data_IF_281223115511
#
_entry.id   IF_281223115511
#
_cell.length_a   1.000
_cell.length_b   1.000
_cell.length_c   1.000
_cell.angle_alpha   90.00
_cell.angle_beta   90.00
_cell.angle_gamma   90.00
#
_symmetry.space_group_name_H-M   'P 1'
#
loop_
_entity.id
_entity.type
_entity.pdbx_description
1 polymer ?
#
# COMPACT_ATOMS: atom_id res chain seq x y z
N UNK A 1 49.39 -26.97 -23.83
CA UNK A 1 48.89 -26.64 -22.45
C UNK A 1 48.51 -25.26 -22.00
N UNK A 2 47.27 -25.26 -21.10
CA UNK A 2 46.59 -24.03 -20.97
C UNK A 2 47.28 -23.80 -19.41
N UNK A 3 46.07 -23.11 -18.45
CA UNK A 3 45.20 -23.23 -17.80
C UNK A 3 44.17 -21.70 -17.87
N UNK A 4 43.06 -21.88 -17.73
CA UNK A 4 42.36 -21.25 -16.87
C UNK A 4 41.65 -19.68 -16.86
N UNK A 5 40.83 -19.53 -17.53
CA UNK A 5 39.32 -18.90 -16.33
C UNK A 5 39.44 -17.91 -15.45
N UNK A 6 38.30 -16.83 -16.15
CA UNK A 6 38.20 -16.22 -15.02
C UNK A 6 36.62 -15.64 -16.01
N UNK A 7 35.06 -15.82 -15.89
CA UNK A 7 33.96 -15.76 -15.73
C UNK A 7 33.91 -14.06 -14.90
N UNK A 8 32.99 -13.03 -15.14
CA UNK A 8 32.28 -12.50 -14.43
C UNK A 8 32.82 -11.26 -13.66
N UNK A 9 31.98 -9.94 -13.82
CA UNK A 9 31.98 -8.81 -13.42
C UNK A 9 30.91 -8.36 -13.54
N UNK A 10 29.64 -9.26 -12.24
CA UNK A 10 28.62 -8.21 -12.23
C UNK A 10 28.82 -6.94 -11.55
N UNK A 11 28.00 -6.18 -12.82
CA UNK A 11 28.18 -4.78 -12.24
C UNK A 11 26.84 -4.66 -11.65
N UNK A 12 27.37 -4.59 -10.23
CA UNK A 12 26.14 -4.51 -8.99
C UNK A 12 26.06 -3.17 -8.99
N UNK A 13 24.71 -3.00 -9.92
CA UNK A 13 23.81 -0.92 -9.98
C UNK A 13 23.14 -1.70 -8.09
N UNK A 14 23.95 -0.79 -7.15
CA UNK A 14 23.02 -0.41 -5.69
C UNK A 14 22.12 0.54 -6.47
N UNK A 15 20.94 0.06 -6.82
CA UNK A 15 20.18 1.03 -6.88
C UNK A 15 20.22 1.77 -5.60
N UNK A 16 20.22 2.87 -5.55
CA UNK A 16 20.27 3.70 -4.21
C UNK A 16 18.66 3.79 -3.42
N UNK A 17 18.85 3.14 -2.05
CA UNK A 17 17.61 3.50 -1.52
C UNK A 17 17.07 4.73 -1.25
N UNK A 18 16.42 5.47 -2.27
CA UNK A 18 16.18 6.73 -1.64
C UNK A 18 14.99 6.76 0.08
N UNK A 19 15.67 6.52 1.22
CA UNK A 19 14.93 6.32 2.02
C UNK A 19 15.03 8.29 2.37
N UNK A 20 14.22 9.17 1.30
CA UNK A 20 13.80 10.58 2.06
C UNK A 20 13.17 10.18 3.30
N UNK A 21 13.52 9.63 4.31
CA UNK A 21 12.93 10.05 5.61
C UNK A 21 12.23 11.90 6.22
N UNK A 22 10.85 11.93 6.76
CA UNK A 22 10.89 13.02 6.70
C UNK A 22 9.32 13.82 6.59
N UNK A 23 8.18 13.21 7.14
CA UNK A 23 7.11 13.54 7.64
C UNK A 23 6.54 12.60 8.12
N UNK A 24 5.81 12.46 8.93
CA UNK A 24 4.55 11.31 9.79
C UNK A 24 3.33 11.50 8.83
N UNK A 25 3.85 12.14 7.90
CA UNK A 25 2.31 12.30 6.44
C UNK A 25 3.02 10.75 5.40
N UNK A 26 1.34 10.13 5.95
CA UNK A 26 1.76 9.15 4.59
C UNK A 26 2.58 9.44 3.11
N UNK A 27 3.12 8.90 2.54
CA UNK A 27 4.07 9.81 1.13
C UNK A 27 2.85 9.89 0.78
N UNK A 28 2.76 11.08 0.02
CA UNK A 28 1.88 11.77 -0.96
C UNK A 28 2.79 12.13 -1.91
N UNK A 29 3.49 10.46 -2.60
CA UNK A 29 3.77 10.74 -3.81
C UNK A 29 3.15 10.43 -4.95
N UNK A 30 3.81 10.27 -6.12
CA UNK A 30 2.76 9.99 -7.53
C UNK A 30 2.80 8.02 -7.64
N UNK A 31 2.90 7.93 -6.77
CA UNK A 31 3.33 6.46 -6.45
C UNK A 31 2.04 5.91 -5.39
N UNK A 32 1.49 6.61 -4.15
CA UNK A 32 0.64 6.29 -3.47
C UNK A 32 -0.41 6.44 -4.46
N UNK A 33 -0.52 8.08 -5.15
CA UNK A 33 -1.71 8.43 -5.88
C UNK A 33 -1.87 7.24 -6.77
N UNK A 34 -1.05 6.90 -7.25
CA UNK A 34 -1.68 5.38 -7.96
C UNK A 34 -2.08 4.35 -7.91
N UNK A 35 -1.79 3.69 -6.93
CA UNK A 35 -1.97 2.50 -5.64
C UNK A 35 -3.36 2.93 -5.03
N UNK A 36 -3.76 4.49 -4.83
CA UNK A 36 -5.07 4.30 -4.09
C UNK A 36 -5.83 4.99 -5.45
N UNK A 37 -5.49 5.18 -7.02
CA UNK A 37 -6.32 4.99 -8.07
C UNK A 37 -6.74 4.23 -8.47
N UNK A 38 -6.28 2.64 -7.93
CA UNK A 38 -6.36 1.37 -8.42
C UNK A 38 -6.93 1.24 -7.10
N UNK A 39 -7.24 1.32 -5.85
CA UNK A 39 -8.00 0.63 -5.40
C UNK A 39 -9.71 1.39 -5.42
N UNK A 40 -9.48 2.89 -6.02
CA UNK A 40 -10.53 3.17 -6.04
C UNK A 40 -11.48 2.55 -7.20
N UNK A 41 -10.76 2.55 -8.13
CA UNK A 41 -11.18 1.86 -9.39
C UNK A 41 -11.62 0.71 -9.22
N UNK A 42 -11.35 -0.26 -8.36
CA UNK A 42 -11.13 -2.10 -8.25
C UNK A 42 -12.32 -1.97 -7.03
N UNK A 43 -11.74 -1.66 -6.13
CA UNK A 43 -12.21 -2.33 -4.19
C UNK A 43 -13.83 -0.49 -4.11
N UNK A 44 -13.77 0.61 -4.84
CA UNK A 44 -14.11 1.74 -4.68
C UNK A 44 -15.55 1.62 -4.21
N UNK A 45 -16.06 0.44 -4.66
CA UNK A 45 -17.71 0.23 -4.14
C UNK A 45 -17.52 -0.99 -2.47
N UNK A 46 -16.95 -1.50 -2.36
CA UNK A 46 -16.63 -2.37 -1.46
C UNK A 46 -16.83 -1.38 -0.09
N UNK A 47 -17.60 -1.86 1.44
CA UNK A 47 -17.45 -0.94 2.34
C UNK A 47 -16.36 -1.54 3.17
N UNK A 48 -15.77 -0.95 3.98
CA UNK A 48 -15.06 -0.75 5.19
C UNK A 48 -16.09 0.02 6.44
N UNK A 49 -15.87 -0.64 7.57
CA UNK A 49 -17.29 -0.05 8.43
C UNK A 49 -18.31 0.31 7.47
N UNK A 50 -19.22 1.01 8.00
CA UNK A 50 -20.43 1.76 7.22
C UNK A 50 -20.15 2.55 5.82
N UNK A 51 -19.07 2.54 5.52
CA UNK A 51 -18.60 3.60 4.62
C UNK A 51 -18.15 2.90 3.66
N UNK A 52 -18.45 3.42 2.37
CA UNK A 52 -17.95 2.53 0.57
C UNK A 52 -16.82 3.38 0.58
N UNK A 53 -15.36 2.55 0.02
CA UNK A 53 -14.18 2.69 -0.08
C UNK A 53 -14.34 4.35 -0.69
N UNK A 54 -14.70 4.25 -2.34
CA UNK A 54 -14.30 5.60 -2.54
C UNK A 54 -14.99 6.91 -1.59
N UNK A 55 -15.81 6.83 -0.86
CA UNK A 55 -15.83 7.83 0.15
C UNK A 55 -14.84 8.31 0.97
N UNK A 56 -14.73 7.11 1.63
CA UNK A 56 -13.47 7.03 2.36
C UNK A 56 -11.76 7.46 1.67
N UNK A 57 -11.38 7.39 0.95
CA UNK A 57 -10.60 8.02 -0.30
C UNK A 57 -11.00 9.63 -0.40
N UNK A 58 -11.97 9.46 -0.02
CA UNK A 58 -12.46 11.70 -0.66
C UNK A 58 -11.49 12.50 0.13
N UNK A 59 -11.04 13.38 -0.08
CA UNK A 59 -10.52 14.01 0.60
C UNK A 59 -11.46 14.98 1.43
N UNK A 60 -12.78 15.03 1.03
CA UNK A 60 -14.02 15.54 1.83
C UNK A 60 -14.20 14.67 2.89
N UNK A 61 -13.95 13.58 2.96
CA UNK A 61 -14.12 12.30 4.44
C UNK A 61 -13.63 12.95 5.81
N UNK A 62 -14.15 13.52 6.73
CA UNK A 62 -13.32 13.43 8.30
C UNK A 62 -12.58 12.66 8.36
N UNK A 63 -12.88 11.43 8.13
CA UNK A 63 -11.88 9.94 8.15
C UNK A 63 -11.10 10.04 7.28
N UNK A 64 -9.66 9.62 8.25
CA UNK A 64 -8.56 9.84 6.96
C UNK A 64 -8.06 7.95 7.45
N UNK A 65 -8.77 7.52 8.16
CA UNK A 65 -7.62 6.53 8.25
C UNK A 65 -7.37 5.23 8.01
N UNK A 66 -8.56 5.05 6.90
CA UNK A 66 -8.82 3.78 5.67
C UNK A 66 -7.21 4.78 4.58
N UNK A 67 -7.42 5.97 4.50
CA UNK A 67 -6.74 6.45 3.27
C UNK A 67 -5.11 6.62 4.36
N UNK A 68 -5.13 6.51 5.10
CA UNK A 68 -3.34 6.31 5.65
C UNK A 68 -2.88 4.85 6.20
N UNK A 69 -3.77 4.29 6.53
CA UNK A 69 -3.27 2.67 5.99
C UNK A 69 -3.24 2.26 4.81
N UNK A 70 -4.28 2.47 4.07
CA UNK A 70 -3.88 2.11 2.76
C UNK A 70 -2.78 2.35 1.92
N UNK A 71 -2.06 3.66 2.03
CA UNK A 71 -1.36 4.49 1.70
C UNK A 71 0.23 3.86 2.42
N UNK A 72 0.11 3.19 3.71
CA UNK A 72 1.09 2.46 4.21
C UNK A 72 1.68 1.30 3.69
N UNK A 73 0.56 0.51 3.66
CA UNK A 73 0.43 -0.50 2.59
C UNK A 73 0.83 -0.61 1.32
N UNK A 74 0.25 0.38 0.72
CA UNK A 74 0.69 0.80 -1.02
C UNK A 74 2.59 0.96 -0.87
N UNK A 75 2.60 1.78 0.07
CA UNK A 75 4.53 2.15 0.25
C UNK A 75 5.25 0.93 0.56
N UNK A 76 4.31 -0.07 0.91
CA UNK A 76 5.34 -0.95 1.55
C UNK A 76 5.74 -0.63 2.93
N UNK A 77 4.83 -0.31 4.08
CA UNK A 77 5.33 0.57 5.48
C UNK A 77 4.52 -0.81 6.42
N UNK A 78 3.72 -0.96 6.06
CA UNK A 78 3.02 -2.46 6.43
C UNK A 78 2.62 -3.40 5.72
N UNK A 79 2.86 -4.68 6.54
CA UNK A 79 2.11 -5.82 5.34
C UNK A 79 0.64 -5.74 5.70
N UNK A 80 0.39 -7.22 4.58
CA UNK A 80 -1.15 -7.25 4.86
C UNK A 80 -1.90 -7.71 5.72
N UNK A 81 -0.71 -8.40 6.74
CA UNK A 81 -1.74 -8.81 8.05
C UNK A 81 -1.74 -7.35 8.85
N UNK A 82 -0.55 -6.55 9.07
CA UNK A 82 -0.77 -5.47 9.54
C UNK A 82 -2.28 -4.91 9.29
N UNK A 83 -2.09 -4.36 8.05
CA UNK A 83 -3.60 -3.64 7.37
C UNK A 83 -4.58 -4.48 7.60
N UNK A 84 -4.93 -5.36 7.34
CA UNK A 84 -6.20 -6.18 7.74
C UNK A 84 -6.70 -6.30 9.15
N UNK A 85 -5.93 -6.11 10.45
CA UNK A 85 -5.88 -5.99 11.81
C UNK A 85 -6.12 -4.71 11.98
N UNK A 86 -5.61 -3.64 11.31
CA UNK A 86 -5.80 -2.60 11.73
C UNK A 86 -6.79 -1.80 10.97
N UNK A 87 -7.35 -1.98 9.81
CA UNK A 87 -8.84 -2.07 9.14
C UNK A 87 -10.00 -2.78 10.01
N UNK A 88 -9.27 -3.85 10.71
CA UNK A 88 -10.56 -3.99 11.66
C UNK A 88 -10.33 -3.66 13.16
N UNK A 89 -9.67 -3.24 13.60
CA UNK A 89 -9.46 -2.53 15.13
C UNK A 89 -9.92 -0.99 14.81
N UNK A 90 -10.00 -0.34 13.57
CA UNK A 90 -10.38 0.84 13.01
C UNK A 90 -12.32 0.77 12.69
N UNK A 91 -12.79 0.02 12.04
CA UNK A 91 -14.04 -0.09 11.58
C UNK A 91 -14.45 -1.82 12.50
N UNK A 92 -14.43 -1.85 13.79
CA UNK A 92 -15.17 -2.27 14.12
C UNK A 92 -16.55 -3.43 13.99
N UNK A 93 -17.21 -2.15 13.32
CA UNK A 93 -18.83 -2.93 12.75
C UNK A 93 -19.24 -3.00 11.55
N UNK A 94 -18.22 -3.13 10.69
CA UNK A 94 -17.93 -3.62 9.57
C UNK A 94 -17.24 -4.71 8.94
N UNK A 95 -18.26 -5.28 7.61
CA UNK A 95 -17.71 -7.01 7.33
C UNK A 95 -16.80 -6.50 5.95
N UNK A 96 -15.14 -6.11 6.60
CA UNK A 96 -14.89 -5.76 6.17
C UNK A 96 -14.04 -6.41 5.19
N UNK A 97 -13.83 -7.96 5.29
CA UNK A 97 -13.09 -8.88 4.42
C UNK A 97 -13.28 -8.75 3.17
N UNK A 98 -14.09 -8.44 2.39
CA UNK A 98 -14.61 -8.45 1.17
C UNK A 98 -13.41 -6.92 0.19
N UNK A 99 -13.57 -6.21 0.87
CA UNK A 99 -12.44 -4.62 0.90
C UNK A 99 -11.39 -4.94 1.51
N UNK A 100 -10.84 -5.72 2.63
CA UNK A 100 -9.64 -6.00 2.86
C UNK A 100 -9.09 -6.70 1.70
N UNK A 101 -9.41 -8.13 1.33
CA UNK A 101 -9.13 -8.68 0.35
C UNK A 101 -8.76 -8.38 -0.82
N UNK A 102 -9.83 -7.13 -1.56
CA UNK A 102 -9.30 -6.70 -2.44
C UNK A 102 -8.43 -5.97 -2.61
N UNK A 103 -8.21 -5.05 -1.41
CA UNK A 103 -7.38 -3.78 -1.34
C UNK A 103 -5.90 -4.69 -1.43
N UNK A 104 -5.76 -5.62 -0.38
CA UNK A 104 -4.38 -6.41 -0.56
C UNK A 104 -4.31 -6.90 -1.68
N UNK A 105 -5.15 -7.54 -2.78
CA UNK A 105 -4.83 -8.27 -3.78
C UNK A 105 -4.29 -7.43 -5.52
N UNK A 106 -4.32 -5.62 -4.71
CA UNK A 106 -3.73 -5.17 -5.65
C UNK A 106 -2.30 -4.43 -5.12
N UNK A 107 -1.22 -5.29 -4.32
CA UNK A 107 -0.31 -5.46 -4.08
C UNK A 107 0.50 -6.36 -4.27
N UNK A 108 0.00 -7.67 -4.59
CA UNK A 108 0.63 -8.75 -5.41
C UNK A 108 1.07 -8.60 -6.76
#
# INVERSE_FOLDING_TARGET
MPPLLSFVTFASVALLLGGCGGSLVAPEGPASNAFLNQVNARCGKLSVGSQPINYLLNMSSDDTTFLDETTKLGAGTIDAETYASDINSFYPMGNNQAAIDCVIGLVE
#
